data_IF_303488163149
#
_entry.id   IF_303488163149
#
_cell.length_a   1.000
_cell.length_b   1.000
_cell.length_c   1.000
_cell.angle_alpha   90.00
_cell.angle_beta   90.00
_cell.angle_gamma   90.00
#
_symmetry.space_group_name_H-M   'P 1'
#
loop_
_entity.id
_entity.type
_entity.pdbx_description
1 polymer ?
#
# COMPACT_ATOMS: atom_id res chain seq x y z
N UNK A 1 -0.85 -7.93 -16.44
CA UNK A 1 -1.36 -8.96 -15.97
C UNK A 1 -0.64 -10.08 -16.98
N UNK A 2 0.37 -10.15 -17.15
CA UNK A 2 1.15 -11.33 -17.96
C UNK A 2 2.33 -12.10 -16.92
N UNK A 3 2.30 -11.88 -15.80
CA UNK A 3 3.10 -12.09 -14.97
C UNK A 3 3.44 -13.89 -14.62
N UNK A 4 2.39 -14.28 -15.23
CA UNK A 4 1.86 -15.78 -14.17
C UNK A 4 2.05 -16.64 -15.72
N UNK A 5 2.11 -16.46 -16.74
CA UNK A 5 1.77 -17.53 -17.84
C UNK A 5 0.09 -17.80 -18.57
N UNK A 6 0.02 -18.41 -19.09
CA UNK A 6 -1.16 -19.17 -19.37
C UNK A 6 -1.52 -19.81 -18.26
N UNK A 7 -2.91 -19.66 -18.01
CA UNK A 7 -3.86 -20.62 -17.30
C UNK A 7 -3.79 -22.01 -17.35
N UNK A 8 -3.23 -23.01 -16.26
CA UNK A 8 -3.42 -24.36 -16.95
C UNK A 8 -4.93 -24.77 -16.49
N UNK A 9 -5.64 -26.11 -17.33
CA UNK A 9 -6.46 -26.57 -17.14
C UNK A 9 -6.29 -27.66 -15.87
N UNK A 10 -5.38 -28.01 -15.94
CA UNK A 10 -4.92 -29.20 -15.16
C UNK A 10 -4.93 -28.18 -13.26
N UNK A 11 -5.88 -28.78 -12.45
CA UNK A 11 -5.75 -28.17 -10.80
C UNK A 11 -4.02 -28.29 -10.13
N UNK A 12 -3.50 -29.96 -10.05
CA UNK A 12 -2.54 -29.70 -9.53
C UNK A 12 -1.08 -29.13 -10.57
N UNK A 13 -1.34 -29.09 -11.94
CA UNK A 13 -0.11 -27.72 -12.51
C UNK A 13 -0.42 -26.57 -11.91
N UNK A 14 -1.30 -26.01 -11.90
CA UNK A 14 -1.63 -24.50 -10.94
C UNK A 14 -1.45 -24.35 -9.87
N UNK A 15 -1.31 -25.15 -8.90
CA UNK A 15 -1.18 -25.44 -7.71
C UNK A 15 0.13 -25.30 -7.37
N UNK A 16 1.22 -26.04 -8.21
CA UNK A 16 2.66 -26.35 -8.60
C UNK A 16 3.19 -24.76 -9.08
N UNK A 17 2.46 -24.48 -10.10
CA UNK A 17 2.67 -23.33 -10.39
C UNK A 17 2.84 -21.97 -9.46
N UNK A 18 1.79 -21.41 -8.75
CA UNK A 18 1.61 -20.84 -7.65
C UNK A 18 2.74 -21.26 -6.30
N UNK A 19 3.10 -22.22 -5.64
CA UNK A 19 3.67 -22.88 -4.61
C UNK A 19 5.50 -22.14 -5.46
N UNK A 20 5.55 -22.42 -6.79
CA UNK A 20 6.89 -22.22 -6.87
C UNK A 20 7.24 -20.84 -7.20
N UNK A 21 6.07 -19.99 -7.41
CA UNK A 21 6.37 -18.45 -7.46
C UNK A 21 5.96 -17.89 -5.97
N UNK A 22 5.36 -18.49 -5.10
CA UNK A 22 5.28 -18.29 -3.73
C UNK A 22 6.36 -18.11 -3.18
N UNK A 23 7.05 -19.62 -3.55
CA UNK A 23 8.31 -19.46 -2.81
C UNK A 23 9.55 -18.98 -3.32
N UNK A 24 9.16 -17.74 -3.80
CA UNK A 24 9.85 -16.54 -4.34
C UNK A 24 9.88 -15.23 -3.41
N UNK A 25 8.13 -15.40 -2.78
CA UNK A 25 8.09 -14.54 -2.05
C UNK A 25 8.90 -13.63 -1.21
N UNK A 26 8.91 -12.55 -1.04
CA UNK A 26 9.47 -11.57 -0.12
C UNK A 26 8.79 -11.85 1.22
N UNK A 27 9.77 -11.94 2.25
CA UNK A 27 9.24 -12.26 3.77
C UNK A 27 8.37 -11.34 4.19
N UNK A 28 7.69 -12.10 4.79
CA UNK A 28 6.74 -10.27 5.60
C UNK A 28 6.81 -10.37 7.21
N UNK A 29 7.24 -8.98 7.70
CA UNK A 29 7.26 -8.77 9.14
C UNK A 29 5.39 -8.19 9.68
N UNK A 30 4.80 -8.98 10.46
CA UNK A 30 3.71 -8.41 10.95
C UNK A 30 4.25 -7.55 11.60
N UNK A 31 2.79 -6.62 11.43
CA UNK A 31 2.75 -5.56 12.05
C UNK A 31 1.59 -5.21 13.12
N UNK A 32 1.02 -5.18 12.63
CA UNK A 32 -0.66 -5.19 13.53
C UNK A 32 -1.61 -6.22 12.85
N UNK A 33 -2.61 -7.04 13.83
CA UNK A 33 -3.69 -7.32 12.87
C UNK A 33 -3.16 -7.83 10.86
N UNK A 34 -4.35 -7.42 10.14
CA UNK A 34 -3.47 -7.96 8.86
C UNK A 34 -2.54 -6.88 8.08
N UNK A 35 -2.03 -6.36 8.75
CA UNK A 35 -0.58 -5.43 7.96
C UNK A 35 0.78 -6.01 8.28
N UNK A 36 1.39 -5.89 7.29
CA UNK A 36 2.87 -6.83 7.04
C UNK A 36 3.56 -6.04 6.41
N UNK A 37 4.79 -5.46 6.94
CA UNK A 37 5.97 -4.73 6.39
C UNK A 37 6.36 -5.91 5.19
N UNK A 38 6.93 -5.62 4.10
CA UNK A 38 7.99 -6.49 3.30
C UNK A 38 9.47 -6.23 3.69
N UNK A 39 9.88 -7.58 3.87
CA UNK A 39 11.15 -8.02 3.88
C UNK A 39 12.02 -7.89 3.15
N UNK A 40 12.31 -7.67 2.33
CA UNK A 40 13.05 -7.47 1.12
C UNK A 40 13.80 -6.36 1.19
N UNK A 41 15.30 -6.40 1.94
CA UNK A 41 16.19 -5.61 1.45
C UNK A 41 17.22 -5.09 0.68
N UNK A 42 16.24 -5.61 -0.72
CA UNK A 42 16.88 -5.00 -2.07
C UNK A 42 15.84 -3.85 -1.82
N UNK A 43 14.93 -3.71 -1.88
CA UNK A 43 13.85 -2.29 -2.43
C UNK A 43 14.88 -1.03 -1.22
N UNK A 44 14.51 -0.19 -1.66
CA UNK A 44 14.66 1.17 -0.99
C UNK A 44 13.81 1.51 -0.46
N UNK A 45 12.69 1.05 -0.77
CA UNK A 45 11.26 1.34 -0.02
C UNK A 45 10.70 0.37 0.16
N UNK A 46 10.65 -0.20 1.39
CA UNK A 46 10.04 -1.51 1.64
C UNK A 46 8.51 -1.33 2.38
N UNK A 47 7.33 -1.79 1.38
CA UNK A 47 5.97 -1.60 1.12
C UNK A 47 5.35 -1.96 2.71
N UNK A 48 4.36 -1.69 2.78
CA UNK A 48 3.38 -2.26 3.95
C UNK A 48 2.06 -2.74 2.98
N UNK A 49 1.85 -3.88 3.71
CA UNK A 49 0.65 -4.37 2.61
C UNK A 49 -0.31 -4.73 4.00
N UNK A 50 -1.65 -5.10 3.36
CA UNK A 50 -2.75 -5.24 4.39
C UNK A 50 -3.42 -7.05 3.70
N UNK A 51 -3.71 -7.86 4.49
CA UNK A 51 -3.06 -9.23 3.35
C UNK A 51 -4.11 -10.11 4.28
N UNK A 52 -5.73 -10.35 3.64
CA UNK A 52 -6.90 -11.04 4.12
C UNK A 52 -7.27 -11.94 3.31
N UNK A 53 -6.52 -13.14 3.66
CA UNK A 53 -6.87 -14.09 2.96
C UNK A 53 -6.27 -14.00 1.69
N UNK A 54 -7.22 -14.12 0.33
CA UNK A 54 -6.55 -13.46 -1.03
C UNK A 54 -6.82 -11.99 -1.48
N UNK A 55 -6.68 -11.12 -0.51
CA UNK A 55 -6.82 -9.77 -0.85
C UNK A 55 -5.71 -9.41 -0.14
N UNK A 56 -4.98 -8.81 -1.04
CA UNK A 56 -3.63 -7.86 -1.08
C UNK A 56 -4.10 -6.71 -1.20
N UNK A 57 -4.18 -5.96 -0.49
CA UNK A 57 -3.93 -4.37 -0.75
C UNK A 57 -2.50 -3.78 -0.45
N UNK A 58 -2.10 -2.67 -1.14
CA UNK A 58 -0.96 -1.96 -1.07
C UNK A 58 -1.69 -0.79 0.24
N UNK A 59 -0.44 -0.74 1.59
CA UNK A 59 -1.08 0.22 2.45
C UNK A 59 -0.51 1.52 3.06
N UNK A 60 0.91 1.33 2.87
CA UNK A 60 1.90 2.08 2.57
C UNK A 60 3.33 1.93 1.85
N UNK A 61 4.12 2.96 1.41
CA UNK A 61 5.16 2.82 0.61
C UNK A 61 6.17 2.42 1.65
N UNK A 62 6.70 2.60 2.90
CA UNK A 62 7.22 2.03 4.09
C UNK A 62 6.73 2.48 5.30
N UNK A 63 7.53 1.64 6.62
CA UNK A 63 7.05 1.49 7.78
C UNK A 63 6.79 2.71 8.36
N UNK A 64 7.73 4.24 7.83
CA UNK A 64 7.32 5.30 8.59
C UNK A 64 5.73 5.93 7.82
N UNK A 65 5.78 5.79 6.74
CA UNK A 65 4.76 5.88 6.10
C UNK A 65 3.23 5.61 6.50
N UNK A 66 2.90 4.44 6.64
CA UNK A 66 2.43 3.46 7.11
C UNK A 66 2.02 4.27 9.01
N UNK A 67 2.92 4.20 9.96
CA UNK A 67 2.89 4.78 11.08
C UNK A 67 2.13 6.02 11.15
N UNK A 68 2.76 7.19 10.20
CA UNK A 68 1.89 8.09 10.50
C UNK A 68 1.01 8.48 9.67
N UNK A 69 0.84 7.74 8.75
CA UNK A 69 -1.13 7.67 8.51
C UNK A 69 -2.13 7.20 9.94
N UNK A 70 -1.42 6.04 9.92
CA UNK A 70 -1.91 5.44 11.67
C UNK A 70 -2.23 6.20 12.22
N UNK A 71 -1.92 7.18 13.01
CA UNK A 71 -1.18 7.93 14.42
C UNK A 71 -1.74 9.35 14.26
N UNK A 72 -1.95 9.73 12.78
CA UNK A 72 -1.93 11.57 12.92
C UNK A 72 -2.66 12.00 13.28
N UNK A 73 -4.19 11.42 13.73
CA UNK A 73 -4.90 12.42 14.25
C UNK A 73 -4.17 12.13 15.78
N UNK A 74 -3.71 11.72 16.24
CA UNK A 74 -3.00 11.57 17.57
C UNK A 74 -1.72 12.13 18.00
N UNK A 75 -1.31 12.89 16.82
CA UNK A 75 0.31 13.73 16.80
C UNK A 75 -0.74 14.61 16.44
N UNK A 76 -1.38 15.09 16.12
CA UNK A 76 -2.31 16.41 15.46
C UNK A 76 -1.10 17.22 14.52
N UNK A 77 -1.46 15.80 13.56
CA UNK A 77 -0.36 16.02 11.80
C UNK A 77 -1.43 17.38 11.45
N UNK A 78 -3.01 17.46 11.62
CA UNK A 78 -3.23 18.58 10.36
C UNK A 78 -4.26 19.15 11.56
N UNK A 79 -4.59 20.48 11.31
CA UNK A 79 -6.31 20.82 11.45
C UNK A 79 -6.97 21.70 10.41
N UNK A 80 -8.33 21.57 10.64
CA UNK A 80 -9.14 22.42 9.89
C UNK A 80 -8.69 23.97 9.72
N UNK A 81 -9.14 24.09 8.46
CA UNK A 81 -9.25 25.54 8.00
C UNK A 81 -10.53 25.53 6.85
N UNK A 82 -11.04 26.61 7.07
CA UNK A 82 -12.62 27.43 6.54
C UNK A 82 -11.57 27.94 5.29
N UNK A 83 -11.97 27.70 4.07
CA UNK A 83 -12.03 28.86 2.94
C UNK A 83 -13.43 29.31 2.34
N UNK A 84 -12.93 30.92 2.53
CA UNK A 84 -14.11 31.45 1.91
C UNK A 84 -14.84 31.49 0.59
N UNK A 85 -13.63 31.58 0.08
CA UNK A 85 -13.52 31.71 -1.67
C UNK A 85 -14.72 30.32 -2.18
N UNK A 86 -13.99 29.21 -1.37
CA UNK A 86 -14.38 27.72 -1.93
C UNK A 86 -15.57 27.50 -1.38
N UNK A 87 -16.63 28.20 -0.44
CA UNK A 87 -17.18 27.70 0.83
C UNK A 87 -16.75 26.31 1.64
N UNK A 88 -16.05 25.54 1.83
CA UNK A 88 -15.27 24.56 1.84
C UNK A 88 -14.26 24.71 2.78
N UNK A 89 -13.98 23.28 3.81
CA UNK A 89 -13.30 22.93 4.29
C UNK A 89 -12.02 22.37 4.37
N UNK A 90 -10.86 22.58 3.86
CA UNK A 90 -9.28 21.92 4.02
C UNK A 90 -8.29 21.68 4.82
N UNK A 91 -7.98 20.74 5.03
CA UNK A 91 -6.72 19.79 6.00
C UNK A 91 -5.43 20.63 6.05
N UNK A 92 -5.42 21.44 6.69
CA UNK A 92 -3.55 22.03 6.72
C UNK A 92 -2.87 21.18 7.43
N UNK A 93 -1.45 21.49 7.16
CA UNK A 93 -0.84 20.55 7.85
C UNK A 93 -0.35 21.64 9.43
N UNK A 94 -0.33 21.10 10.68
CA UNK A 94 0.38 21.72 11.71
C UNK A 94 1.76 22.48 11.30
N UNK A 95 2.07 23.55 12.12
CA UNK A 95 3.28 24.04 12.24
C UNK A 95 4.33 22.98 12.14
N UNK A 96 5.42 22.82 11.00
CA UNK A 96 6.72 21.73 11.36
C UNK A 96 6.29 20.37 10.84
N UNK A 97 5.02 20.34 10.37
CA UNK A 97 4.72 18.92 9.53
C UNK A 97 4.41 18.79 8.06
N UNK A 98 5.22 20.19 7.75
CA UNK A 98 4.62 20.03 6.08
C UNK A 98 5.73 19.34 5.33
N UNK A 99 6.53 19.09 5.74
CA UNK A 99 8.15 17.79 5.10
C UNK A 99 7.49 16.36 5.90
N UNK A 100 6.75 16.33 6.35
CA UNK A 100 6.58 14.95 7.18
C UNK A 100 5.90 14.09 6.31
N UNK A 101 5.24 14.13 5.10
CA UNK A 101 4.66 13.22 4.41
C UNK A 101 5.65 13.84 2.74
N UNK A 102 5.90 12.85 2.51
CA UNK A 102 6.45 12.65 0.91
C UNK A 102 5.26 12.81 -0.21
N UNK A 103 5.08 13.43 -1.20
CA UNK A 103 4.41 13.20 -2.41
C UNK A 103 4.26 12.27 -2.46
N UNK A 104 3.01 11.70 -2.59
CA UNK A 104 2.70 9.93 -3.38
C UNK A 104 1.76 9.96 -4.05
N UNK A 105 2.61 9.93 -5.60
CA UNK A 105 1.65 9.93 -6.84
C UNK A 105 0.49 9.01 -6.53
N UNK A 106 -0.87 9.51 -5.93
CA UNK A 106 -1.87 8.85 -6.08
C UNK A 106 -2.59 7.76 -7.29
N UNK A 107 -1.90 8.88 -7.81
CA UNK A 107 -2.75 7.78 -9.64
C UNK A 107 -1.29 6.56 -10.12
N UNK A 108 -0.39 6.48 -9.60
CA UNK A 108 -0.11 5.03 -10.08
C UNK A 108 0.44 4.59 -8.68
N UNK A 109 0.26 2.84 -8.85
CA UNK A 109 1.13 2.27 -8.32
C UNK A 109 2.41 2.10 -8.26
N UNK A 110 2.92 2.05 -6.96
CA UNK A 110 4.39 1.84 -7.00
C UNK A 110 5.31 0.68 -7.30
N UNK A 111 6.41 0.17 -8.12
CA UNK A 111 7.01 -0.63 -8.49
C UNK A 111 6.70 -1.67 -7.46
N UNK A 112 6.40 -2.66 -7.05
CA UNK A 112 6.18 -3.59 -6.09
C UNK A 112 6.49 -5.36 -6.60
N UNK A 113 7.60 -5.29 -6.52
CA UNK A 113 8.58 -6.43 -7.90
C UNK A 113 7.66 -7.92 -7.24
N UNK A 114 7.42 -8.39 -6.59
CA UNK A 114 6.70 -9.54 -6.51
C UNK A 114 5.48 -9.16 -6.24
N UNK A 115 4.79 -8.15 -5.15
CA UNK A 115 3.56 -8.02 -4.95
C UNK A 115 2.55 -7.69 -6.24
N UNK A 116 2.89 -7.16 -7.29
CA UNK A 116 1.90 -5.91 -7.55
C UNK A 116 1.19 -7.14 -7.86
N UNK A 117 1.36 -8.16 -8.72
CA UNK A 117 0.43 -8.96 -9.05
C UNK A 117 -0.66 -10.01 -8.27
N UNK A 118 -0.52 -9.07 -7.14
CA UNK A 118 -1.22 -10.00 -5.97
C UNK A 118 -2.14 -8.95 -5.61
N UNK A 119 -1.50 -7.88 -5.45
CA UNK A 119 -2.39 -6.46 -4.82
C UNK A 119 -3.59 -5.95 -6.01
N UNK A 120 -4.95 -6.38 -5.29
CA UNK A 120 -6.27 -6.07 -5.80
C UNK A 120 -6.35 -4.71 -5.86
N UNK A 121 -5.84 -3.45 -4.77
CA UNK A 121 -6.06 -1.95 -4.54
C UNK A 121 -4.78 -1.34 -3.87
N UNK A 122 -4.88 -0.14 -4.05
CA UNK A 122 -3.91 0.61 -3.35
C UNK A 122 -5.06 1.82 -2.68
N UNK A 123 -5.03 1.84 -1.37
CA UNK A 123 -5.40 1.81 -0.28
C UNK A 123 -4.94 3.58 0.35
N UNK A 124 -3.86 3.71 -0.43
CA UNK A 124 -3.73 5.30 -0.57
C UNK A 124 -3.88 5.92 -1.54
N UNK A 125 -5.01 5.29 -2.26
CA UNK A 125 -5.85 6.43 -3.71
C UNK A 125 -7.36 5.99 -2.91
N UNK A 126 -7.78 5.64 -1.98
CA UNK A 126 -9.06 5.42 -1.20
C UNK A 126 -9.97 6.74 -1.57
N UNK A 127 -9.27 8.10 -1.71
CA UNK A 127 -10.28 9.50 -2.17
C UNK A 127 -10.40 9.24 -3.04
N UNK A 128 -9.89 8.69 -4.61
CA UNK A 128 -10.15 8.99 -6.06
C UNK A 128 -11.08 8.03 -6.68
N UNK A 129 -11.75 6.46 -5.98
CA UNK A 129 -12.51 5.85 -6.75
C UNK A 129 -12.03 5.36 -8.14
N UNK A 130 -10.65 5.25 -8.25
CA UNK A 130 -10.11 4.87 -9.48
C UNK A 130 -9.48 2.95 -9.23
N UNK A 131 -10.40 2.49 -9.57
CA UNK A 131 -9.95 0.90 -10.09
C UNK A 131 -8.92 0.61 -10.73
N UNK A 132 -7.61 -0.06 -10.55
CA UNK A 132 -6.66 -0.01 -10.89
C UNK A 132 -6.32 -0.91 -12.50
#
# INVERSE_FOLDING_TARGET
>A
MNSWGLRSTNAEERISIFDELFKKAPKLVPVMGHRYQVADMSLEKRPVLSILGTDVVYYGSDFRYYLLNEIKDHLNIYHKVYDEEDDTWYWNFNDGFEDTFEYYDRTKLPELPFWKSFVLFDWTNHANNVNL
#
